data_IF_387303636382
#
_entry.id   IF_387303636382
#
_cell.length_a   1.000
_cell.length_b   1.000
_cell.length_c   1.000
_cell.angle_alpha   90.00
_cell.angle_beta   90.00
_cell.angle_gamma   90.00
#
_symmetry.space_group_name_H-M   'P 1'
#
loop_
_entity.id
_entity.type
_entity.pdbx_description
1 polymer ?
#
# COMPACT_ATOMS: atom_id res chain seq x y z
N UNK A 1 -22.19 -13.47 -7.79
CA UNK A 1 -22.56 -11.88 -7.28
C UNK A 1 -21.26 -11.29 -8.21
N UNK A 2 -21.61 -10.68 -9.30
CA UNK A 2 -20.47 -9.78 -9.97
C UNK A 2 -20.30 -8.90 -9.15
N UNK A 3 -18.86 -8.76 -9.17
CA UNK A 3 -18.10 -8.04 -8.42
C UNK A 3 -18.75 -6.80 -9.05
N UNK A 4 -19.27 -5.75 -8.08
CA UNK A 4 -19.20 -4.19 -8.64
C UNK A 4 -17.93 -3.69 -9.24
N UNK A 5 -17.76 -2.61 -9.99
CA UNK A 5 -16.55 -1.95 -11.08
C UNK A 5 -16.15 -1.27 -10.26
N UNK A 6 -14.81 -1.86 -9.78
CA UNK A 6 -14.31 -1.01 -8.62
C UNK A 6 -14.14 0.70 -9.20
N UNK A 7 -14.21 1.58 -8.15
CA UNK A 7 -13.71 3.14 -8.52
C UNK A 7 -12.63 3.42 -9.11
N UNK A 8 -12.94 4.68 -9.93
CA UNK A 8 -11.60 4.93 -10.07
C UNK A 8 -10.32 5.23 -8.74
N UNK A 9 -11.07 6.11 -7.86
CA UNK A 9 -10.27 6.19 -6.42
C UNK A 9 -9.68 5.05 -6.12
N UNK A 10 -10.90 3.48 -5.75
CA UNK A 10 -10.05 2.59 -5.70
C UNK A 10 -8.73 1.90 -6.48
N UNK A 11 -9.24 1.80 -7.94
CA UNK A 11 -8.08 1.54 -8.52
C UNK A 11 -6.45 2.32 -8.05
N UNK A 12 -6.78 3.62 -7.67
CA UNK A 12 -5.58 4.30 -7.30
C UNK A 12 -4.91 4.00 -6.39
N UNK A 13 -5.53 3.91 -5.23
CA UNK A 13 -5.39 3.71 -3.65
C UNK A 13 -4.61 1.72 -3.93
N UNK A 14 -4.98 1.25 -5.04
CA UNK A 14 -4.27 -0.18 -5.07
C UNK A 14 -3.12 0.26 -5.44
N UNK A 15 -3.00 0.65 -6.55
CA UNK A 15 -1.71 1.03 -7.32
C UNK A 15 -0.64 2.18 -6.39
N UNK A 16 -1.17 2.45 -6.08
CA UNK A 16 -0.29 2.59 -4.74
C UNK A 16 0.50 2.13 -3.08
N UNK A 17 -0.85 1.40 -3.34
CA UNK A 17 -0.48 0.77 -2.64
C UNK A 17 0.84 -1.02 -2.69
N UNK A 18 0.48 -1.14 -4.13
CA UNK A 18 1.53 -1.95 -4.39
C UNK A 18 2.66 -1.31 -4.90
N UNK A 19 2.84 -0.14 -5.14
CA UNK A 19 3.95 0.55 -5.32
C UNK A 19 5.07 0.57 -3.66
N UNK A 20 4.50 1.19 -3.14
CA UNK A 20 4.78 1.05 -1.80
C UNK A 20 5.19 0.10 -1.54
N UNK A 21 4.37 -0.99 -1.33
CA UNK A 21 4.95 -2.71 -0.83
C UNK A 21 6.17 -3.15 -1.74
N UNK A 22 6.14 -2.77 -2.83
CA UNK A 22 7.43 -3.14 -3.99
C UNK A 22 8.69 -1.99 -3.08
N UNK A 23 8.62 -0.85 -2.83
CA UNK A 23 9.61 -0.50 -2.49
C UNK A 23 9.87 -0.42 -1.05
N UNK A 24 9.20 -1.06 0.00
CA UNK A 24 9.40 -1.80 1.57
C UNK A 24 10.58 -2.73 1.45
N UNK A 25 9.83 -3.51 -0.07
CA UNK A 25 10.82 -5.14 0.02
C UNK A 25 12.23 -4.51 -0.36
N UNK A 26 12.53 -3.99 -1.57
CA UNK A 26 13.71 -3.67 -2.27
C UNK A 26 14.58 -2.70 -1.06
N UNK A 27 13.89 -2.23 -0.80
CA UNK A 27 14.45 -1.30 0.47
C UNK A 27 15.01 -2.40 1.60
N UNK A 28 14.04 -2.83 2.45
CA UNK A 28 14.38 -3.88 3.01
C UNK A 28 15.47 -5.13 2.67
N UNK A 29 15.27 -5.08 1.59
CA UNK A 29 16.57 -6.16 1.28
C UNK A 29 18.08 -5.55 1.22
N UNK A 30 17.72 -4.05 0.58
CA UNK A 30 19.06 -2.87 0.52
C UNK A 30 19.45 -2.64 2.05
N UNK A 31 18.89 -2.23 2.68
CA UNK A 31 19.10 -1.70 4.20
C UNK A 31 18.67 -2.20 5.34
N UNK A 32 17.78 -3.53 5.08
CA UNK A 32 16.88 -4.08 6.62
C UNK A 32 15.92 -3.89 6.70
N UNK A 33 15.03 -4.58 7.08
CA UNK A 33 13.45 -4.26 7.09
C UNK A 33 13.47 -3.25 8.59
N UNK A 34 14.50 -3.87 9.48
CA UNK A 34 14.36 -2.99 10.65
C UNK A 34 15.15 -1.26 10.55
N UNK A 35 15.47 -0.77 9.28
CA UNK A 35 15.66 0.11 9.29
C UNK A 35 15.20 1.35 8.96
N UNK A 36 15.30 2.48 8.93
CA UNK A 36 14.39 3.75 9.25
C UNK A 36 13.25 3.73 8.14
N UNK A 37 13.85 3.35 6.59
CA UNK A 37 13.91 3.84 5.56
C UNK A 37 12.09 2.63 5.31
N UNK A 38 12.21 1.23 5.44
CA UNK A 38 11.12 0.42 5.46
C UNK A 38 10.13 0.43 6.25
N UNK A 39 10.88 1.02 7.69
CA UNK A 39 9.59 1.84 8.89
C UNK A 39 8.60 2.64 8.32
N UNK A 40 8.98 3.55 7.80
CA UNK A 40 8.31 4.67 7.28
C UNK A 40 7.53 4.22 5.98
N UNK A 41 7.72 3.70 5.25
CA UNK A 41 7.56 3.18 4.47
C UNK A 41 6.01 1.90 4.94
N UNK A 42 6.67 1.42 5.64
CA UNK A 42 5.09 0.52 6.23
C UNK A 42 3.88 1.75 6.99
N UNK A 43 4.45 2.33 7.89
CA UNK A 43 3.32 3.09 8.32
C UNK A 43 2.60 4.29 6.87
N UNK A 44 3.09 4.42 5.83
CA UNK A 44 2.71 4.95 4.69
C UNK A 44 1.40 3.77 4.18
N UNK A 45 1.79 3.05 4.09
CA UNK A 45 1.08 1.45 3.60
C UNK A 45 -0.32 1.71 4.20
N UNK A 46 -0.13 1.72 5.77
CA UNK A 46 -0.78 1.07 6.50
C UNK A 46 -2.32 2.39 6.04
N UNK A 47 -1.93 3.98 6.53
CA UNK A 47 -2.69 5.04 6.07
C UNK A 47 -3.43 4.64 4.42
N UNK A 48 -2.45 4.19 3.23
CA UNK A 48 -3.00 3.73 2.36
C UNK A 48 -4.32 2.49 2.44
N UNK A 49 -4.05 1.48 3.01
CA UNK A 49 -4.62 0.04 3.02
C UNK A 49 -5.78 0.72 3.94
N UNK A 50 -5.65 1.34 4.95
CA UNK A 50 -6.88 1.97 5.57
C UNK A 50 -8.01 2.67 5.22
N UNK A 51 -7.29 4.00 4.22
CA UNK A 51 -8.28 5.11 2.72
C UNK A 51 -8.88 3.57 1.93
N UNK A 52 -7.94 2.69 1.62
CA UNK A 52 -9.01 1.63 0.50
C UNK A 52 -10.24 1.00 1.49
N UNK A 53 -10.27 0.28 3.02
CA UNK A 53 -11.07 -0.41 3.49
C UNK A 53 -12.01 0.66 3.56
N UNK A 54 -11.76 1.82 3.99
CA UNK A 54 -12.96 2.87 4.51
C UNK A 54 -13.37 3.24 3.14
N UNK A 55 -13.18 2.71 1.76
CA UNK A 55 -14.27 3.10 1.00
C UNK A 55 -14.41 1.61 0.18
N UNK A 56 -14.34 0.46 0.46
CA UNK A 56 -14.47 -0.93 0.27
C UNK A 56 -15.54 -1.57 1.01
N UNK A 57 -15.85 -0.86 1.96
CA UNK A 57 -16.60 -1.02 2.96
C UNK A 57 -18.51 -0.10 2.65
#
# INVERSE_FOLDING_TARGET
MPSSPMSNEQRDLIRIIELLRREMIQTGIKEGLTSKKPIEISRKLDVYIAKYQAISF
#
